data_IF_775631312173
#
_entry.id   IF_775631312173
#
_cell.length_a   1.000
_cell.length_b   1.000
_cell.length_c   1.000
_cell.angle_alpha   90.00
_cell.angle_beta   90.00
_cell.angle_gamma   90.00
#
_symmetry.space_group_name_H-M   'P 1'
#
loop_
_entity.id
_entity.type
_entity.pdbx_description
1 polymer ?
#
# COMPACT_ATOMS: atom_id res chain seq x y z
N UNK A 1 -58.37 -20.27 0.93
CA UNK A 1 -57.42 -21.50 1.93
C UNK A 1 -56.05 -21.49 1.22
N UNK A 2 -55.25 -20.63 1.47
CA UNK A 2 -53.64 -20.11 1.14
C UNK A 2 -52.81 -21.20 1.45
N UNK A 3 -51.91 -21.58 0.56
CA UNK A 3 -51.13 -22.87 0.86
C UNK A 3 -49.71 -21.81 0.59
N UNK A 4 -49.46 -21.58 2.43
CA UNK A 4 -47.41 -20.98 2.39
C UNK A 4 -46.75 -22.02 1.88
N UNK A 5 -46.44 -21.65 0.81
CA UNK A 5 -44.85 -22.28 0.37
C UNK A 5 -43.83 -21.46 1.29
N UNK A 6 -43.15 -22.86 2.21
CA UNK A 6 -42.02 -21.99 2.87
C UNK A 6 -41.04 -22.42 1.87
N UNK A 7 -39.94 -21.70 1.26
CA UNK A 7 -38.74 -21.93 1.07
C UNK A 7 -37.92 -22.03 2.00
N UNK A 8 -37.16 -22.93 2.14
CA UNK A 8 -35.90 -23.01 3.73
C UNK A 8 -35.03 -23.22 2.49
N UNK A 9 -34.77 -21.78 2.86
CA UNK A 9 -33.09 -20.69 2.18
C UNK A 9 -32.71 -21.35 3.80
N UNK A 10 -31.49 -22.18 3.56
CA UNK A 10 -30.39 -22.40 4.88
C UNK A 10 -29.37 -21.47 5.03
N UNK A 11 -29.48 -20.24 5.59
CA UNK A 11 -28.47 -19.13 6.40
C UNK A 11 -27.59 -20.16 6.86
N UNK A 12 -26.25 -20.71 6.51
CA UNK A 12 -24.99 -20.92 7.36
C UNK A 12 -24.40 -19.93 7.40
N UNK A 13 -25.03 -19.29 9.07
CA UNK A 13 -23.91 -18.57 9.32
C UNK A 13 -22.24 -18.92 10.13
N UNK A 14 -21.70 -19.25 9.16
CA UNK A 14 -20.17 -19.54 9.85
C UNK A 14 -19.50 -18.77 10.28
N UNK A 15 -20.10 -17.93 11.82
CA UNK A 15 -19.17 -16.96 12.81
C UNK A 15 -17.97 -17.74 13.01
N UNK A 16 -17.09 -17.30 12.35
CA UNK A 16 -15.54 -17.96 12.90
C UNK A 16 -15.06 -17.48 14.17
N UNK A 17 -15.86 -18.18 15.26
CA UNK A 17 -15.49 -17.74 16.73
C UNK A 17 -13.85 -18.06 16.44
N UNK A 18 -12.75 -17.38 16.67
CA UNK A 18 -11.58 -17.58 17.08
C UNK A 18 -11.45 -18.14 18.79
N UNK A 19 -12.18 -18.95 19.19
CA UNK A 19 -12.02 -20.08 20.25
C UNK A 19 -10.82 -20.62 20.12
N UNK A 20 -9.93 -20.85 21.70
CA UNK A 20 -8.54 -20.94 21.76
C UNK A 20 -8.88 -22.51 22.10
N UNK A 21 -8.95 -23.03 20.35
CA UNK A 21 -9.13 -24.92 20.41
C UNK A 21 -7.33 -24.90 21.10
N UNK A 22 -7.90 -26.33 22.17
CA UNK A 22 -7.11 -26.63 22.79
C UNK A 22 -6.76 -27.91 22.17
N UNK A 23 -5.89 -27.87 21.01
CA UNK A 23 -5.22 -29.29 20.29
C UNK A 23 -4.56 -30.10 21.09
N UNK A 24 -5.16 -31.00 21.62
CA UNK A 24 -4.63 -32.37 22.38
C UNK A 24 -4.45 -33.46 21.21
N UNK A 25 -2.82 -33.41 21.23
CA UNK A 25 -1.96 -34.30 20.30
C UNK A 25 -2.79 -35.33 19.66
N UNK A 26 -4.01 -35.97 18.94
CA UNK A 26 -3.59 -37.40 18.92
C UNK A 26 -4.23 -37.30 16.91
N UNK A 27 -4.04 -38.11 16.00
CA UNK A 27 -4.54 -38.32 14.94
C UNK A 27 -6.00 -39.28 14.91
N UNK A 28 -6.90 -38.85 16.15
CA UNK A 28 -8.17 -39.03 16.32
C UNK A 28 -8.90 -39.44 15.12
N UNK A 29 -9.19 -38.65 13.94
CA UNK A 29 -9.61 -39.09 12.84
C UNK A 29 -8.85 -39.94 11.86
N UNK A 30 -9.51 -40.60 11.46
CA UNK A 30 -9.06 -41.73 10.23
C UNK A 30 -9.73 -40.62 9.33
N UNK A 31 -8.55 -40.04 8.12
CA UNK A 31 -8.71 -39.26 7.37
C UNK A 31 -8.78 -39.63 6.10
N UNK A 32 -8.07 -41.39 5.70
CA UNK A 32 -7.82 -41.61 4.61
C UNK A 32 -9.10 -42.12 3.53
N UNK A 33 -9.39 -41.73 2.79
CA UNK A 33 -10.27 -41.91 1.99
C UNK A 33 -11.73 -40.96 2.02
N UNK A 34 -11.45 -39.78 3.01
CA UNK A 34 -12.46 -38.75 3.12
C UNK A 34 -12.20 -37.76 2.33
N UNK A 35 -13.50 -37.01 1.83
CA UNK A 35 -13.53 -36.04 0.75
C UNK A 35 -13.11 -34.76 2.09
N UNK A 36 -12.29 -33.99 1.41
CA UNK A 36 -12.07 -32.59 2.18
C UNK A 36 -12.24 -31.47 1.29
N UNK A 37 -12.06 -30.15 1.98
CA UNK A 37 -12.59 -28.85 0.88
C UNK A 37 -11.48 -27.96 1.68
N UNK A 38 -10.51 -27.50 1.35
CA UNK A 38 -9.54 -26.18 1.42
C UNK A 38 -10.28 -25.14 2.18
N UNK A 39 -9.70 -24.76 3.49
CA UNK A 39 -10.24 -23.72 3.98
C UNK A 39 -10.04 -21.93 3.54
N UNK A 40 -9.09 -22.24 2.75
CA UNK A 40 -8.19 -20.99 2.42
C UNK A 40 -7.63 -21.76 1.10
N UNK A 41 -7.17 -20.47 0.32
CA UNK A 41 -6.04 -20.87 -0.98
C UNK A 41 -4.97 -21.31 -0.27
N UNK A 42 -4.09 -22.74 -1.24
CA UNK A 42 -3.22 -23.41 -1.33
C UNK A 42 -2.24 -22.95 -2.78
N UNK A 43 -1.26 -22.78 -2.02
CA UNK A 43 0.16 -22.83 -3.31
C UNK A 43 0.68 -24.07 -3.33
N UNK A 44 1.23 -24.72 -4.57
CA UNK A 44 2.34 -25.60 -4.43
C UNK A 44 3.00 -24.97 -5.74
N UNK A 45 4.33 -25.93 -5.55
CA UNK A 45 5.23 -25.99 -6.72
C UNK A 45 4.98 -27.19 -7.26
N UNK A 46 4.91 -27.19 -8.90
CA UNK A 46 4.20 -27.94 -9.72
C UNK A 46 5.77 -28.77 -10.22
N UNK A 47 5.50 -30.04 -9.92
CA UNK A 47 6.03 -31.35 -10.76
C UNK A 47 5.76 -32.25 -10.78
N UNK A 48 6.47 -33.03 -11.21
CA UNK A 48 5.35 -34.48 -11.07
C UNK A 48 4.26 -34.81 -10.29
N UNK A 49 4.51 -33.98 -9.00
CA UNK A 49 2.78 -33.82 -8.14
C UNK A 49 2.92 -32.24 -8.01
N UNK A 50 2.03 -32.02 -7.07
CA UNK A 50 1.64 -30.78 -6.87
C UNK A 50 1.84 -30.60 -5.18
N UNK A 51 3.43 -29.96 -4.84
CA UNK A 51 4.12 -29.64 -3.65
C UNK A 51 3.49 -28.09 -2.38
N UNK A 52 2.95 -28.83 -2.06
CA UNK A 52 2.64 -27.90 -0.94
C UNK A 52 3.36 -28.21 0.38
N UNK A 53 3.65 -26.73 0.72
CA UNK A 53 4.79 -26.93 2.08
C UNK A 53 3.77 -25.74 3.50
N UNK A 54 4.07 -26.49 4.84
CA UNK A 54 2.99 -26.19 5.75
C UNK A 54 3.05 -24.59 5.49
N UNK A 55 4.75 -23.67 4.98
CA UNK A 55 4.68 -22.06 4.91
C UNK A 55 3.59 -21.76 3.61
N UNK A 56 2.96 -22.39 3.10
CA UNK A 56 1.86 -22.02 1.93
C UNK A 56 3.02 -21.00 1.41
N UNK A 57 3.85 -21.05 0.72
CA UNK A 57 4.68 -19.64 0.67
C UNK A 57 4.32 -19.03 -1.18
N UNK A 58 3.95 -17.47 -0.86
CA UNK A 58 3.02 -16.98 -2.03
C UNK A 58 3.92 -16.88 -2.74
N UNK A 59 5.24 -17.27 -3.45
CA UNK A 59 5.69 -17.48 -5.31
C UNK A 59 5.90 -18.70 -5.26
N UNK A 60 4.95 -19.79 -4.43
CA UNK A 60 4.54 -21.26 -5.62
C UNK A 60 3.62 -21.03 -6.81
N UNK A 61 4.02 -21.33 -7.57
CA UNK A 61 3.02 -21.12 -9.10
C UNK A 61 2.01 -22.20 -9.07
N UNK A 62 1.56 -22.59 -8.37
CA UNK A 62 0.09 -23.20 -8.70
C UNK A 62 -1.03 -23.06 -7.90
N UNK A 63 -1.73 -22.01 -7.78
CA UNK A 63 -3.05 -22.24 -7.03
C UNK A 63 -4.13 -22.77 -6.81
N UNK A 64 -4.34 -23.77 -5.82
CA UNK A 64 -4.90 -24.33 -5.68
C UNK A 64 -6.41 -23.93 -4.86
N UNK A 65 -7.94 -23.55 -5.41
CA UNK A 65 -8.38 -22.27 -4.93
C UNK A 65 -8.80 -23.02 -3.60
N UNK A 66 -9.44 -21.89 -2.43
CA UNK A 66 -9.95 -22.08 -1.32
C UNK A 66 -11.47 -22.92 -2.04
N UNK A 67 -11.95 -23.99 -1.14
CA UNK A 67 -13.48 -25.06 -1.88
C UNK A 67 -13.49 -25.74 -2.64
N UNK A 68 -11.83 -26.17 -2.71
CA UNK A 68 -11.44 -27.15 -3.72
C UNK A 68 -11.48 -28.33 -3.35
N UNK A 69 -12.56 -29.16 -3.66
CA UNK A 69 -12.83 -30.84 -3.54
C UNK A 69 -11.24 -31.43 -3.83
N UNK A 70 -10.83 -32.64 -3.02
CA UNK A 70 -9.49 -33.29 -2.22
C UNK A 70 -10.16 -35.07 -1.83
N UNK A 71 -9.71 -35.60 -2.59
CA UNK A 71 -10.06 -37.02 -1.98
C UNK A 71 -8.51 -37.05 -1.05
N UNK A 72 -8.73 -37.57 0.05
CA UNK A 72 -7.09 -38.11 0.89
C UNK A 72 -7.41 -39.39 0.51
N UNK A 73 -5.97 -39.91 0.00
CA UNK A 73 -5.55 -41.45 -0.52
C UNK A 73 -4.87 -41.91 0.51
N UNK A 74 -3.57 -40.83 1.08
CA UNK A 74 -2.88 -41.71 1.93
C UNK A 74 -2.30 -40.45 3.26
N UNK A 75 -2.54 -41.41 4.40
CA UNK A 75 -1.97 -39.97 5.28
C UNK A 75 -0.76 -41.03 6.34
N UNK A 76 0.34 -40.13 6.51
CA UNK A 76 1.15 -40.60 7.26
C UNK A 76 1.80 -39.51 8.24
N UNK A 77 2.20 -40.20 8.76
CA UNK A 77 3.17 -38.63 10.07
C UNK A 77 3.94 -37.79 9.47
N UNK A 78 4.21 -37.35 8.46
CA UNK A 78 5.07 -36.77 7.92
C UNK A 78 4.08 -35.88 6.28
N UNK A 79 3.14 -36.68 5.49
CA UNK A 79 3.01 -36.39 4.15
C UNK A 79 1.36 -36.59 4.49
N UNK A 80 0.63 -35.97 3.87
CA UNK A 80 -0.81 -36.25 2.78
C UNK A 80 -0.56 -36.50 1.36
N UNK A 81 -1.15 -37.50 0.58
CA UNK A 81 -1.49 -37.26 -0.92
C UNK A 81 -2.78 -37.14 -0.90
N UNK A 82 -3.02 -36.42 -1.95
CA UNK A 82 -4.27 -35.60 -1.98
C UNK A 82 -4.70 -35.99 -3.77
N UNK A 83 -5.87 -36.25 -4.00
CA UNK A 83 -6.34 -35.99 -5.49
C UNK A 83 -7.48 -35.38 -5.80
N UNK A 84 -7.05 -34.28 -7.01
CA UNK A 84 -8.46 -33.42 -6.88
C UNK A 84 -8.59 -34.10 -8.35
N UNK A 85 -10.16 -33.98 -8.62
CA UNK A 85 -10.81 -34.01 -10.29
C UNK A 85 -10.26 -33.08 -10.76
N UNK A 86 -9.97 -31.56 -10.66
CA UNK A 86 -9.25 -30.81 -11.21
C UNK A 86 -7.93 -30.12 -11.13
N UNK A 87 -7.04 -31.51 -10.85
CA UNK A 87 -5.61 -31.42 -10.87
C UNK A 87 -5.35 -33.16 -11.43
N UNK A 88 -4.07 -33.13 -13.00
CA UNK A 88 -4.14 -33.92 -13.15
C UNK A 88 -2.67 -34.82 -12.62
N UNK A 89 -2.74 -34.19 -11.59
CA UNK A 89 -1.21 -34.34 -10.93
C UNK A 89 -1.78 -34.67 -9.46
N UNK A 90 -0.89 -35.58 -8.38
CA UNK A 90 -1.51 -35.87 -7.19
C UNK A 90 -0.66 -34.68 -6.29
N UNK A 91 -1.19 -34.11 -5.55
CA UNK A 91 -1.08 -32.99 -4.74
C UNK A 91 -0.51 -33.74 -2.73
N UNK A 92 0.70 -33.27 -3.20
CA UNK A 92 1.58 -33.48 -1.64
C UNK A 92 1.78 -32.90 -0.81
N UNK A 93 1.20 -32.66 0.32
CA UNK A 93 1.69 -31.94 1.72
C UNK A 93 2.69 -32.33 2.27
N UNK A 94 4.01 -31.81 2.74
CA UNK A 94 4.98 -31.56 3.23
C UNK A 94 4.90 -31.10 4.60
N UNK A 95 4.79 -31.55 5.50
CA UNK A 95 4.60 -31.41 7.06
C UNK A 95 5.54 -30.78 7.58
N UNK A 96 5.88 -29.72 8.19
CA UNK A 96 6.66 -29.61 9.16
C UNK A 96 6.28 -28.93 10.86
N UNK A 97 6.47 -29.85 11.57
CA UNK A 97 5.95 -28.88 13.10
C UNK A 97 6.30 -27.53 12.99
N UNK A 98 7.89 -27.11 12.79
CA UNK A 98 8.28 -26.69 13.47
C UNK A 98 7.93 -24.78 12.91
N UNK A 99 7.08 -24.81 11.42
CA UNK A 99 6.48 -23.98 10.88
C UNK A 99 4.77 -23.80 11.05
N UNK A 100 4.59 -25.12 11.86
CA UNK A 100 3.09 -24.98 12.16
C UNK A 100 2.57 -24.61 13.90
N UNK A 101 3.96 -24.95 14.47
CA UNK A 101 3.64 -25.11 16.06
C UNK A 101 2.56 -25.86 16.65
N UNK A 102 1.45 -26.61 15.79
CA UNK A 102 0.97 -27.65 15.83
C UNK A 102 0.83 -28.72 15.55
N UNK A 103 0.20 -29.60 16.59
CA UNK A 103 0.34 -31.31 15.73
C UNK A 103 -0.34 -31.62 14.57
N UNK A 104 0.19 -32.33 13.81
CA UNK A 104 -0.07 -32.59 12.32
C UNK A 104 -2.00 -32.91 12.23
N UNK A 105 -2.58 -33.63 12.82
CA UNK A 105 -3.99 -33.37 12.73
C UNK A 105 -4.71 -31.86 13.45
N UNK A 106 -4.13 -31.42 13.83
CA UNK A 106 -4.45 -29.94 13.91
C UNK A 106 -4.30 -29.19 12.94
N UNK A 107 -2.45 -29.20 12.49
CA UNK A 107 -2.50 -28.85 11.21
C UNK A 107 -3.79 -29.26 9.99
N UNK A 108 -3.99 -30.47 10.05
CA UNK A 108 -5.23 -30.92 8.94
C UNK A 108 -6.52 -29.69 9.04
N UNK A 109 -6.86 -30.51 10.64
CA UNK A 109 -8.27 -29.58 11.04
C UNK A 109 -7.92 -28.30 10.42
N UNK A 110 -7.23 -27.35 10.55
CA UNK A 110 -7.44 -25.76 10.46
C UNK A 110 -7.24 -25.54 8.59
N UNK A 111 -6.22 -26.66 7.99
CA UNK A 111 -6.33 -26.31 6.49
C UNK A 111 -6.82 -27.31 5.65
N UNK A 112 -8.10 -28.11 6.28
CA UNK A 112 -9.28 -28.93 5.48
C UNK A 112 -10.72 -28.67 6.25
N UNK A 113 -11.89 -28.74 5.28
CA UNK A 113 -12.97 -28.97 6.20
C UNK A 113 -13.45 -30.27 5.52
N UNK A 114 -14.48 -31.23 6.50
CA UNK A 114 -15.30 -31.97 5.83
C UNK A 114 -16.80 -31.38 4.90
N UNK A 115 -16.98 -30.51 5.27
CA UNK A 115 -17.90 -29.75 4.47
C UNK A 115 -17.44 -29.12 3.35
N UNK A 116 -18.26 -28.85 2.43
CA UNK A 116 -17.73 -27.96 1.51
C UNK A 116 -17.79 -26.26 1.99
N UNK A 117 -16.34 -25.74 1.41
CA UNK A 117 -16.67 -24.68 1.48
C UNK A 117 -16.38 -23.54 0.29
N UNK A 118 -16.99 -22.49 1.17
CA UNK A 118 -17.42 -21.57 -0.35
C UNK A 118 -16.76 -19.91 0.33
N UNK A 119 -16.32 -19.28 -0.29
CA UNK A 119 -16.29 -17.64 0.18
C UNK A 119 -17.52 -16.92 0.91
N UNK A 120 -16.65 -16.21 2.02
CA UNK A 120 -18.17 -15.55 2.67
C UNK A 120 -18.35 -14.75 1.65
N UNK A 121 -19.35 -14.34 1.64
CA UNK A 121 -19.99 -13.15 1.23
C UNK A 121 -20.10 -11.73 1.69
N UNK A 122 -20.53 -12.29 2.93
CA UNK A 122 -20.83 -11.36 3.78
C UNK A 122 -19.50 -10.99 4.62
N UNK A 123 -19.56 -9.33 5.07
CA UNK A 123 -17.97 -9.14 5.60
C UNK A 123 -17.18 -8.90 5.25
N UNK A 124 -16.77 -9.03 3.64
CA UNK A 124 -15.68 -8.76 2.67
C UNK A 124 -15.98 -7.77 1.83
N UNK A 125 -14.97 -6.94 1.57
CA UNK A 125 -14.77 -5.84 0.77
C UNK A 125 -14.80 -6.42 -0.84
N UNK A 126 -14.80 -5.40 -1.94
CA UNK A 126 -15.11 -6.14 -3.21
C UNK A 126 -13.40 -6.10 -3.32
N UNK A 127 -12.62 -5.24 -2.96
CA UNK A 127 -11.16 -5.79 -2.58
C UNK A 127 -10.69 -7.03 -1.69
N UNK A 128 -10.96 -7.40 -0.92
CA UNK A 128 -10.73 -8.97 -0.23
C UNK A 128 -11.22 -10.03 -1.66
N UNK A 129 -12.59 -9.59 -1.87
CA UNK A 129 -12.83 -10.79 -2.55
C UNK A 129 -12.38 -11.25 -3.42
N UNK A 130 -11.89 -10.05 -4.72
CA UNK A 130 -10.89 -9.87 -5.77
C UNK A 130 -9.27 -10.65 -5.39
N UNK A 131 -9.21 -10.39 -4.42
CA UNK A 131 -7.71 -10.42 -3.88
C UNK A 131 -7.78 -12.32 -3.57
N UNK A 132 -8.71 -12.46 -2.54
CA UNK A 132 -8.93 -13.83 -2.37
C UNK A 132 -8.89 -14.87 -3.84
N UNK A 133 -10.10 -14.44 -4.78
CA UNK A 133 -10.03 -15.13 -5.71
C UNK A 133 -8.48 -15.66 -6.36
N UNK A 134 -7.74 -14.06 -6.45
CA UNK A 134 -6.25 -14.06 -6.78
C UNK A 134 -5.14 -14.88 -5.93
N UNK A 135 -5.66 -15.36 -4.75
CA UNK A 135 -4.28 -15.48 -3.95
C UNK A 135 -3.26 -14.79 -3.41
N UNK A 136 -4.03 -13.76 -3.51
CA UNK A 136 -2.88 -12.77 -3.55
C UNK A 136 -3.19 -11.44 -2.47
N UNK A 137 -1.88 -10.96 -1.83
CA UNK A 137 -1.88 -9.94 -0.70
C UNK A 137 -2.22 -8.40 -1.62
N UNK A 138 -2.86 -7.22 -1.15
CA UNK A 138 -2.94 -5.66 -1.19
C UNK A 138 -3.19 -5.46 -0.24
N UNK A 139 -2.43 -4.18 -0.01
CA UNK A 139 -2.78 -3.04 0.48
C UNK A 139 -4.33 -2.93 0.86
N UNK A 140 -5.44 -2.68 2.34
CA UNK A 140 -6.56 -2.51 2.49
C UNK A 140 -7.56 -3.61 2.49
N UNK A 141 -6.81 -4.96 2.40
CA UNK A 141 -7.23 -6.29 2.97
C UNK A 141 -7.54 -6.23 4.28
N UNK A 142 -8.59 -6.66 4.77
CA UNK A 142 -8.95 -7.42 5.73
C UNK A 142 -8.11 -8.29 6.43
N UNK A 143 -7.75 -8.20 7.79
CA UNK A 143 -7.06 -9.60 8.16
C UNK A 143 -7.95 -11.07 7.70
N UNK A 144 -8.73 -11.39 8.04
CA UNK A 144 -9.21 -12.63 7.32
C UNK A 144 -9.53 -12.69 6.12
N UNK A 145 -9.44 -11.80 5.31
CA UNK A 145 -9.29 -12.04 3.87
C UNK A 145 -8.06 -12.29 3.29
N UNK A 146 -6.98 -11.87 4.61
CA UNK A 146 -5.36 -12.69 4.26
C UNK A 146 -5.61 -13.70 4.23
N UNK A 147 -6.50 -14.32 5.69
CA UNK A 147 -6.16 -15.61 5.39
C UNK A 147 -6.59 -16.52 4.79
N UNK A 148 -7.99 -16.31 4.37
CA UNK A 148 -8.51 -16.88 3.03
C UNK A 148 -8.09 -16.86 1.51
N UNK A 149 -7.23 -15.61 1.39
CA UNK A 149 -6.52 -15.34 0.34
C UNK A 149 -5.19 -16.06 0.20
N UNK A 150 -4.30 -16.60 1.22
CA UNK A 150 -3.02 -16.81 1.39
C UNK A 150 -2.88 -18.28 2.94
N UNK A 151 -3.20 -17.94 3.71
CA UNK A 151 -3.36 -18.86 4.68
C UNK A 151 -2.80 -18.57 5.74
N UNK A 152 -2.83 -19.52 6.66
CA UNK A 152 -1.87 -18.95 8.01
C UNK A 152 -0.69 -18.75 7.60
N UNK A 153 0.45 -17.43 8.21
CA UNK A 153 1.45 -17.46 8.28
C UNK A 153 2.24 -18.11 9.14
N UNK A 154 3.81 -18.65 8.95
CA UNK A 154 4.45 -20.13 9.48
C UNK A 154 4.63 -19.49 11.16
N UNK A 155 4.21 -20.15 12.41
CA UNK A 155 4.14 -19.85 13.33
C UNK A 155 5.39 -19.89 13.97
N UNK A 156 6.68 -20.15 13.68
CA UNK A 156 7.96 -19.53 13.87
C UNK A 156 8.19 -18.48 13.57
N UNK A 157 8.00 -17.89 12.59
CA UNK A 157 7.59 -16.30 12.35
C UNK A 157 7.00 -15.49 12.82
N UNK A 158 6.06 -16.07 13.38
CA UNK A 158 4.75 -15.39 13.90
C UNK A 158 4.31 -15.72 15.32
N UNK A 159 4.49 -15.41 16.39
CA UNK A 159 4.28 -15.16 17.65
C UNK A 159 2.68 -15.01 17.68
N UNK A 160 1.98 -14.44 16.97
CA UNK A 160 0.45 -14.46 17.34
C UNK A 160 -0.51 -13.81 15.90
N UNK A 161 -1.27 -14.74 15.61
CA UNK A 161 -2.03 -13.91 14.34
C UNK A 161 -2.63 -12.33 14.25
N UNK A 162 -2.78 -12.28 15.82
CA UNK A 162 -3.47 -10.85 15.98
C UNK A 162 -2.08 -9.27 16.10
N UNK A 163 -0.99 -9.79 15.93
CA UNK A 163 0.46 -9.22 15.90
C UNK A 163 -0.39 -8.08 14.70
N UNK A 164 0.14 -6.66 14.84
CA UNK A 164 0.46 -5.66 14.30
C UNK A 164 1.23 -6.29 12.60
N UNK A 165 2.48 -7.18 12.77
CA UNK A 165 2.87 -7.23 11.60
C UNK A 165 3.23 -8.99 11.68
N UNK A 166 2.39 -9.68 10.36
CA UNK A 166 2.65 -11.04 9.80
C UNK A 166 3.68 -11.10 8.96
N UNK A 167 4.93 -11.70 9.32
CA UNK A 167 5.50 -12.50 7.87
C UNK A 167 5.55 -13.61 7.59
N UNK A 168 5.11 -13.60 6.00
CA UNK A 168 5.02 -14.59 5.26
C UNK A 168 5.96 -14.84 4.73
N UNK A 169 6.05 -16.57 4.03
CA UNK A 169 7.39 -16.98 2.99
C UNK A 169 6.98 -16.58 1.53
N UNK A 170 7.32 -15.86 1.04
CA UNK A 170 7.45 -15.61 -0.57
C UNK A 170 8.16 -16.86 -1.24
N UNK A 171 9.24 -17.39 -0.75
CA UNK A 171 10.29 -18.46 -1.27
C UNK A 171 10.96 -19.48 -0.15
N UNK A 172 11.73 -19.81 -0.35
CA UNK A 172 12.32 -20.55 0.47
C UNK A 172 13.06 -19.47 1.56
N UNK A 173 13.92 -18.65 1.18
CA UNK A 173 14.69 -17.94 1.62
C UNK A 173 13.58 -16.21 1.90
N UNK A 174 12.79 -15.66 0.98
CA UNK A 174 12.64 -14.34 0.92
C UNK A 174 10.89 -14.37 1.88
N UNK A 175 11.07 -13.13 2.46
CA UNK A 175 10.06 -13.37 3.45
C UNK A 175 9.53 -11.73 2.94
N UNK A 176 8.31 -11.97 3.24
CA UNK A 176 7.25 -10.61 3.22
C UNK A 176 6.06 -10.64 4.40
N UNK A 177 6.93 -9.35 5.00
CA UNK A 177 5.99 -8.56 6.15
C UNK A 177 4.92 -8.18 5.70
N UNK A 178 3.54 -8.36 6.25
CA UNK A 178 2.54 -7.85 6.27
C UNK A 178 1.71 -7.04 7.62
N UNK A 179 1.75 -5.60 6.99
CA UNK A 179 1.78 -5.01 8.44
C UNK A 179 0.19 -4.82 8.41
N UNK A 180 -0.68 -4.32 9.57
CA UNK A 180 -1.87 -3.89 9.80
C UNK A 180 -1.96 -2.73 10.79
N UNK A 181 -2.67 -2.02 10.30
CA UNK A 181 -3.69 -0.66 11.37
C UNK A 181 -4.84 -1.24 11.53
N UNK A 182 -5.24 -1.61 12.87
CA UNK A 182 -6.24 -2.50 12.91
C UNK A 182 -6.24 -4.15 12.50
N UNK A 183 -7.69 -4.55 11.87
CA UNK A 183 -7.89 -5.62 10.89
C UNK A 183 -7.26 -4.91 9.22
N UNK A 184 -7.15 -4.04 9.21
CA UNK A 184 -6.47 -3.85 7.86
C UNK A 184 -5.08 -4.04 7.05
N UNK A 185 -4.80 -4.56 6.41
CA UNK A 185 -3.30 -4.36 5.64
C UNK A 185 -3.30 -2.93 5.13
N UNK A 186 -2.41 -2.48 6.09
CA UNK A 186 -1.50 -1.17 5.80
C UNK A 186 -0.41 -0.71 5.28
N UNK A 187 0.56 -2.14 5.14
CA UNK A 187 1.39 -2.06 4.35
C UNK A 187 1.66 -3.14 3.90
N UNK A 188 2.72 -3.90 2.57
CA UNK A 188 3.62 -5.25 2.49
C UNK A 188 4.79 -4.54 1.94
N UNK A 189 5.55 -5.58 2.68
CA UNK A 189 7.02 -5.62 3.11
C UNK A 189 7.74 -4.31 3.62
N UNK A 190 8.72 -4.07 3.57
CA UNK A 190 9.77 -3.52 4.78
C UNK A 190 9.03 -1.72 4.78
N UNK A 191 8.10 -1.41 5.59
CA UNK A 191 7.81 -0.06 5.41
C UNK A 191 9.26 1.01 5.40
N UNK A 192 8.63 2.11 4.53
CA UNK A 192 10.28 3.08 4.55
C UNK A 192 10.48 3.62 5.99
N UNK A 193 11.43 4.07 6.25
CA UNK A 193 12.32 4.58 7.66
C UNK A 193 11.65 6.21 7.90
N UNK A 194 10.54 5.85 8.74
CA UNK A 194 9.36 7.14 9.10
C UNK A 194 10.10 8.70 9.39
N UNK A 195 11.51 8.36 9.63
CA UNK A 195 11.98 9.60 9.84
C UNK A 195 13.01 9.98 7.97
N UNK A 196 12.83 9.17 7.40
CA UNK A 196 13.59 9.10 5.97
C UNK A 196 12.08 10.15 5.17
N UNK A 197 12.82 11.02 4.28
CA UNK A 197 11.82 10.90 3.01
C UNK A 197 11.72 10.02 2.06
N UNK A 198 12.73 9.24 1.64
CA UNK A 198 13.12 8.04 0.67
C UNK A 198 12.53 6.83 1.10
N UNK A 199 11.22 6.51 -0.62
CA UNK A 199 10.31 5.56 -0.37
C UNK A 199 8.92 6.00 -0.14
N UNK A 200 8.93 7.55 0.36
CA UNK A 200 7.97 7.81 0.85
C UNK A 200 6.73 7.91 -0.46
N UNK A 201 5.64 7.93 -0.11
CA UNK A 201 4.80 8.98 -1.19
C UNK A 201 4.53 10.32 -0.24
N UNK A 202 4.85 11.29 -1.07
CA UNK A 202 4.63 12.75 -1.03
C UNK A 202 3.96 13.42 -1.57
N UNK A 203 3.35 14.90 -0.94
CA UNK A 203 2.61 15.81 -1.95
C UNK A 203 2.92 16.96 -1.75
N UNK A 204 3.14 17.98 -2.71
CA UNK A 204 4.00 19.16 -2.71
C UNK A 204 2.91 20.46 -1.97
N UNK A 205 3.12 20.41 -0.96
CA UNK A 205 2.18 21.77 -0.32
C UNK A 205 1.99 22.94 -1.22
N UNK A 206 2.81 23.36 -1.67
CA UNK A 206 2.87 24.65 -2.69
C UNK A 206 3.10 24.06 -3.76
N UNK A 207 2.46 24.84 -5.45
CA UNK A 207 2.91 24.84 -6.74
C UNK A 207 4.47 25.04 -6.69
N UNK A 208 5.41 23.92 -7.34
CA UNK A 208 6.43 24.74 -8.31
C UNK A 208 6.56 24.95 -9.75
N UNK A 209 7.35 24.41 -10.26
CA UNK A 209 7.49 24.18 -11.80
C UNK A 209 9.24 24.04 -11.94
N UNK A 210 9.07 23.07 -12.94
CA UNK A 210 10.18 22.42 -13.62
C UNK A 210 10.52 22.07 -14.84
N UNK A 211 12.09 22.22 -15.69
CA UNK A 211 12.25 22.14 -16.65
C UNK A 211 12.28 20.55 -17.38
N UNK A 212 11.59 20.55 -18.29
CA UNK A 212 11.66 19.17 -19.05
C UNK A 212 12.15 19.68 -20.82
N UNK A 213 12.36 20.65 -20.61
CA UNK A 213 13.12 20.38 -22.30
C UNK A 213 14.36 19.59 -22.56
N UNK A 214 15.07 18.73 -21.87
CA UNK A 214 16.16 17.96 -22.10
C UNK A 214 16.11 17.12 -21.35
N UNK A 215 17.23 15.86 -21.61
CA UNK A 215 17.13 14.78 -21.03
C UNK A 215 16.90 14.61 -19.30
N UNK A 216 17.40 15.67 -18.90
CA UNK A 216 17.16 16.04 -17.36
C UNK A 216 15.80 16.41 -16.99
N UNK A 217 15.06 16.45 -16.20
CA UNK A 217 13.92 17.22 -15.81
C UNK A 217 14.66 17.65 -14.23
N UNK A 218 14.46 18.95 -14.07
CA UNK A 218 14.95 19.45 -12.95
C UNK A 218 14.06 20.85 -12.32
N UNK A 219 14.03 20.56 -11.41
CA UNK A 219 13.42 21.92 -10.39
C UNK A 219 14.24 22.05 -9.24
N UNK A 220 14.45 23.42 -9.06
CA UNK A 220 15.24 24.36 -8.04
C UNK A 220 14.14 25.00 -6.74
N UNK A 221 14.88 25.16 -6.12
CA UNK A 221 14.48 25.50 -4.38
C UNK A 221 14.15 27.11 -4.92
N UNK A 222 14.54 27.68 -5.42
CA UNK A 222 14.70 29.27 -6.09
C UNK A 222 13.72 29.71 -6.74
N UNK A 223 12.93 28.26 -6.94
CA UNK A 223 11.14 28.23 -7.66
C UNK A 223 11.61 29.06 -8.91
N UNK A 224 11.91 28.73 -9.90
CA UNK A 224 11.99 29.82 -11.28
C UNK A 224 10.32 29.64 -12.22
N UNK A 225 9.96 30.80 -12.06
CA UNK A 225 8.38 30.84 -12.88
C UNK A 225 8.28 30.36 -14.43
N UNK A 226 9.45 30.29 -15.13
CA UNK A 226 9.15 30.24 -16.61
C UNK A 226 10.02 29.02 -16.90
N UNK A 227 9.81 27.83 -16.29
CA UNK A 227 10.07 26.69 -16.50
C UNK A 227 9.03 26.03 -16.65
N UNK A 228 8.87 24.88 -18.03
CA UNK A 228 8.24 24.63 -18.97
C UNK A 228 6.98 23.57 -17.90
N UNK A 229 6.95 23.12 -16.74
CA UNK A 229 5.87 22.21 -16.57
C UNK A 229 5.44 22.59 -15.28
N UNK A 230 4.20 22.83 -14.63
CA UNK A 230 3.74 23.19 -13.43
C UNK A 230 3.15 22.01 -12.94
N UNK A 231 3.71 21.85 -11.35
CA UNK A 231 2.78 21.15 -10.47
C UNK A 231 2.47 21.60 -9.34
N UNK A 232 1.17 21.18 -9.37
CA UNK A 232 0.04 22.28 -8.65
C UNK A 232 0.25 21.83 -7.03
N UNK A 233 -0.62 22.49 -6.35
CA UNK A 233 -0.34 21.78 -5.03
C UNK A 233 -1.22 20.27 -4.92
N UNK A 234 -0.76 19.59 -3.97
CA UNK A 234 -1.17 18.54 -3.83
C UNK A 234 -0.84 17.48 -5.01
N UNK A 235 0.02 17.70 -5.99
CA UNK A 235 0.09 16.75 -6.83
C UNK A 235 1.00 15.69 -5.97
N UNK A 236 0.95 14.12 -6.43
CA UNK A 236 1.77 13.11 -5.84
C UNK A 236 2.74 13.07 -6.19
N UNK A 237 3.68 12.46 -5.41
CA UNK A 237 5.45 11.79 -6.13
C UNK A 237 5.63 10.79 -5.38
N UNK A 238 6.07 10.38 -5.60
CA UNK A 238 7.33 9.22 -4.84
C UNK A 238 8.88 9.34 -4.82
N UNK A 239 9.11 10.19 -3.24
CA UNK A 239 10.39 10.03 -3.15
C UNK A 239 11.46 9.11 -2.72
N UNK A 240 12.25 9.49 -4.18
CA UNK A 240 13.26 8.37 -4.49
C UNK A 240 14.59 8.70 -3.60
N UNK A 241 15.24 9.68 -3.45
CA UNK A 241 16.57 9.34 -3.21
C UNK A 241 16.84 10.86 -2.42
N UNK A 242 17.67 10.90 -1.35
CA UNK A 242 17.80 12.84 -0.77
C UNK A 242 19.43 12.52 -0.76
N UNK A 243 19.73 13.39 -1.43
CA UNK A 243 21.10 14.16 -1.38
C UNK A 243 21.21 15.02 0.11
N UNK A 244 22.48 15.99 0.08
CA UNK A 244 22.51 17.09 0.49
C UNK A 244 22.44 18.43 -0.07
N UNK A 245 22.34 18.31 -1.21
CA UNK A 245 22.02 19.55 -2.07
C UNK A 245 20.61 18.97 -3.19
N UNK A 246 20.18 17.91 -3.11
CA UNK A 246 19.15 17.56 -4.30
C UNK A 246 18.61 16.48 -3.72
N UNK A 247 17.40 16.02 -4.36
CA UNK A 247 16.47 14.78 -3.81
C UNK A 247 15.89 14.50 -5.02
N UNK A 248 15.25 13.09 -5.51
CA UNK A 248 14.80 12.85 -6.42
C UNK A 248 13.23 12.37 -5.93
N UNK A 249 12.48 12.99 -7.07
CA UNK A 249 10.46 12.50 -7.47
C UNK A 249 10.72 11.72 -8.40
N UNK A 250 9.88 10.81 -8.60
CA UNK A 250 9.40 10.18 -9.37
C UNK A 250 8.01 10.99 -9.58
N UNK A 251 7.31 11.43 -10.23
CA UNK A 251 6.24 11.98 -10.90
C UNK A 251 5.15 11.28 -10.95
N UNK A 252 3.68 11.47 -11.27
CA UNK A 252 2.75 10.55 -11.50
C UNK A 252 2.93 9.56 -12.73
N UNK A 253 3.44 10.27 -13.54
CA UNK A 253 4.24 9.95 -14.71
C UNK A 253 4.78 8.85 -14.64
N UNK A 254 5.65 8.71 -13.69
CA UNK A 254 6.83 7.83 -13.38
C UNK A 254 8.07 8.11 -13.79
N UNK A 255 7.70 9.23 -13.99
CA UNK A 255 9.21 10.07 -14.85
C UNK A 255 9.87 10.96 -13.43
N UNK A 256 11.04 10.86 -13.50
CA UNK A 256 12.39 10.92 -12.90
C UNK A 256 12.84 12.66 -12.73
N UNK A 257 12.61 13.34 -11.51
CA UNK A 257 12.89 14.81 -11.45
C UNK A 257 13.19 15.16 -10.53
N UNK A 258 14.90 15.65 -10.66
CA UNK A 258 15.48 16.12 -10.13
C UNK A 258 15.30 17.54 -9.19
N UNK A 259 15.51 17.86 -7.70
CA UNK A 259 15.55 18.88 -7.35
C UNK A 259 16.54 19.36 -6.97
N UNK A 260 16.97 20.45 -7.39
CA UNK A 260 18.15 21.17 -7.23
C UNK A 260 17.87 21.93 -5.94
N UNK A 261 18.52 22.17 -4.39
CA UNK A 261 18.64 22.63 -3.40
C UNK A 261 19.64 23.10 -3.00
N UNK A 262 19.82 24.56 -3.02
CA UNK A 262 20.46 25.79 -2.69
C UNK A 262 20.12 26.40 -1.24
N UNK A 263 20.97 25.85 -0.42
CA UNK A 263 20.82 26.49 0.93
C UNK A 263 21.63 28.17 1.08
N UNK A 264 22.07 28.56 0.04
CA UNK A 264 22.56 29.82 0.07
C UNK A 264 20.97 30.79 -0.20
N UNK A 265 20.11 30.28 -1.22
CA UNK A 265 19.61 30.76 -1.69
C UNK A 265 18.14 30.29 -0.76
N UNK A 266 18.11 29.49 -0.29
CA UNK A 266 16.65 29.20 0.50
C UNK A 266 17.23 29.89 2.00
N UNK A 267 18.34 29.92 2.52
CA UNK A 267 17.97 30.65 3.55
C UNK A 267 17.86 29.45 5.04
N UNK A 268 17.41 28.27 4.80
CA UNK A 268 16.94 27.43 5.37
C UNK A 268 17.88 25.95 5.44
N UNK A 269 17.52 25.19 5.92
CA UNK A 269 18.37 23.88 6.04
C UNK A 269 17.48 22.90 4.81
N UNK A 270 17.74 21.71 4.25
CA UNK A 270 16.67 21.17 3.47
C UNK A 270 15.97 20.26 4.14
N UNK A 271 16.12 19.93 5.11
CA UNK A 271 14.96 19.38 6.11
C UNK A 271 13.90 20.46 6.42
N UNK A 272 13.74 21.73 6.96
CA UNK A 272 13.01 22.73 6.79
C UNK A 272 12.60 23.07 5.34
N UNK A 273 13.08 23.34 4.06
CA UNK A 273 12.44 23.18 2.72
C UNK A 273 11.68 22.15 2.65
N UNK A 274 12.18 20.54 2.90
CA UNK A 274 11.35 19.51 2.72
C UNK A 274 9.86 19.76 3.69
N UNK A 275 9.98 20.23 4.82
CA UNK A 275 9.13 20.15 5.23
C UNK A 275 8.22 21.49 5.27
N UNK A 276 8.12 22.46 4.78
CA UNK A 276 7.78 23.40 4.40
C UNK A 276 6.69 23.28 2.92
N UNK A 277 7.90 22.41 1.74
CA UNK A 277 7.42 22.44 0.36
C UNK A 277 6.45 20.91 0.17
N UNK A 278 6.74 19.82 1.38
CA UNK A 278 5.92 18.99 0.64
C UNK A 278 5.11 18.06 1.91
N UNK A 279 4.59 17.08 1.93
CA UNK A 279 4.26 16.46 3.23
C UNK A 279 4.32 14.94 3.00
N UNK A 280 4.67 14.24 3.89
CA UNK A 280 4.40 13.14 3.81
C UNK A 280 3.18 11.88 4.23
N UNK A 281 2.26 11.17 2.87
CA UNK A 281 1.26 10.22 3.03
C UNK A 281 -0.08 10.78 2.74
N UNK A 282 -0.19 12.32 3.14
CA UNK A 282 -1.17 12.83 2.94
C UNK A 282 -1.47 14.07 2.21
N UNK A 283 -2.44 14.92 1.48
CA UNK A 283 -2.65 15.86 0.45
C UNK A 283 -2.65 17.12 1.63
N UNK A 284 -2.79 18.08 1.37
CA UNK A 284 -2.67 19.66 2.29
C UNK A 284 -3.92 19.62 1.96
N UNK A 285 -5.39 19.99 2.69
CA UNK A 285 -6.58 20.66 2.77
C UNK A 285 -5.96 21.85 2.81
N UNK A 286 -6.83 22.43 1.17
CA UNK A 286 -6.28 23.79 0.60
C UNK A 286 -7.27 24.57 1.74
N UNK A 287 -7.03 25.56 2.43
CA UNK A 287 -7.61 26.90 2.90
C UNK A 287 -9.17 26.85 2.32
N UNK A 288 -9.82 26.90 3.13
CA UNK A 288 -11.34 27.14 3.00
C UNK A 288 -11.76 28.82 2.63
N UNK A 289 -10.45 29.45 3.34
CA UNK A 289 -10.98 31.43 2.80
C UNK A 289 -10.55 31.41 1.37
N UNK A 290 -9.64 30.28 0.37
CA UNK A 290 -9.92 30.73 -0.77
C UNK A 290 -11.26 30.50 -1.83
N UNK A 291 -10.84 31.98 -2.26
CA UNK A 291 -12.28 31.96 -3.17
C UNK A 291 -11.89 30.99 -4.71
N UNK A 292 -13.12 31.33 -5.50
CA UNK A 292 -13.40 30.07 -6.71
C UNK A 292 -12.03 30.31 -7.71
N UNK A 293 -11.69 32.16 -7.71
CA UNK A 293 -11.54 31.62 -8.68
C UNK A 293 -9.59 31.99 -8.12
N UNK A 294 -9.37 32.28 -7.06
CA UNK A 294 -8.18 31.82 -6.27
C UNK A 294 -7.44 30.39 -6.53
N UNK A 295 -8.44 28.99 -6.06
CA UNK A 295 -8.54 27.63 -6.41
C UNK A 295 -8.32 27.49 -7.76
N UNK A 296 -9.06 28.35 -8.84
CA UNK A 296 -9.00 28.11 -10.54
C UNK A 296 -7.09 28.53 -10.64
N UNK A 297 -6.75 29.92 -10.65
CA UNK A 297 -5.66 30.24 -10.06
C UNK A 297 -4.32 29.48 -9.94
N UNK A 298 -4.78 29.08 -8.49
CA UNK A 298 -3.78 27.91 -8.02
C UNK A 298 -3.38 26.69 -8.44
N UNK A 299 -4.27 25.94 -8.54
CA UNK A 299 -4.59 24.63 -10.15
C UNK A 299 -3.43 25.01 -11.22
N UNK A 300 -3.75 26.13 -12.05
CA UNK A 300 -2.96 26.58 -13.09
C UNK A 300 -1.63 27.02 -13.14
N UNK A 301 -1.50 27.47 -11.77
CA UNK A 301 -0.02 27.91 -11.55
C UNK A 301 0.27 29.68 -11.86
N UNK A 302 -1.08 29.97 -11.84
CA UNK A 302 -0.86 31.56 -11.95
C UNK A 302 -1.48 32.49 -11.30
N UNK A 303 -1.22 33.92 -11.49
CA UNK A 303 -1.09 34.85 -10.27
C UNK A 303 -1.54 35.97 -10.75
N UNK A 304 -2.91 36.67 -10.27
CA UNK A 304 -3.69 37.84 -10.53
C UNK A 304 -3.73 38.67 -9.24
N UNK A 305 -3.90 39.81 -9.68
CA UNK A 305 -4.29 41.46 -9.07
C UNK A 305 -5.39 40.67 -8.02
N UNK A 306 -4.77 40.91 -6.87
CA UNK A 306 -6.18 40.35 -5.67
C UNK A 306 -6.49 39.19 -5.05
N UNK A 307 -5.90 38.31 -5.32
CA UNK A 307 -5.24 37.44 -5.12
C UNK A 307 -4.47 37.23 -3.52
N UNK A 308 -5.10 36.46 -2.72
CA UNK A 308 -4.07 36.84 -1.38
C UNK A 308 -2.72 36.13 -1.51
N UNK A 309 -2.08 36.83 -0.59
CA UNK A 309 -0.72 36.10 -0.39
C UNK A 309 -0.17 34.84 -0.19
N UNK A 310 -1.62 34.21 0.58
CA UNK A 310 -1.50 32.39 1.21
C UNK A 310 -2.17 31.95 -0.68
N UNK A 311 -2.62 32.43 -1.39
CA UNK A 311 -3.17 32.35 -2.54
C UNK A 311 -1.99 31.56 -3.78
N UNK A 312 -1.28 33.24 -3.53
CA UNK A 312 0.12 33.28 -4.76
C UNK A 312 1.11 32.06 -3.90
N UNK A 313 1.36 31.92 -2.46
CA UNK A 313 2.62 30.76 -2.48
C UNK A 313 1.86 29.15 -2.87
N UNK A 314 0.29 29.04 -2.67
CA UNK A 314 -0.18 28.12 -2.92
C UNK A 314 0.08 27.93 -4.51
N UNK A 315 -0.20 29.19 -5.45
CA UNK A 315 0.22 29.19 -6.82
C UNK A 315 1.46 28.70 -7.02
N UNK A 316 1.59 29.41 -6.81
CA UNK A 316 3.37 29.57 -7.46
C UNK A 316 4.42 29.25 -6.68
N UNK A 317 4.53 28.77 -5.19
CA UNK A 317 5.61 28.69 -4.05
C UNK A 317 6.11 29.94 -3.86
N UNK A 318 6.92 29.15 -2.36
CA UNK A 318 7.75 30.02 -2.50
C UNK A 318 9.12 30.81 -2.86
N UNK A 319 9.14 32.38 -2.97
CA UNK A 319 10.69 32.85 -3.66
C UNK A 319 11.99 33.13 -2.80
N UNK A 320 12.92 32.57 -3.46
CA UNK A 320 14.12 32.98 -2.61
C UNK A 320 14.27 33.59 -1.46
N UNK A 321 14.76 33.21 -0.20
CA UNK A 321 14.74 33.83 0.73
C UNK A 321 16.04 34.68 0.36
N UNK A 322 17.04 34.29 0.06
CA UNK A 322 18.32 35.62 -0.62
C UNK A 322 17.74 36.38 -0.94
N UNK A 323 16.78 37.09 -1.75
CA UNK A 323 16.11 38.13 -2.40
C UNK A 323 14.77 38.70 -1.57
N UNK A 324 14.50 37.70 -0.58
CA UNK A 324 13.63 38.45 0.34
C UNK A 324 13.96 38.58 2.40
N UNK A 325 13.91 39.28 2.74
CA UNK A 325 14.06 39.34 4.09
C UNK A 325 13.29 38.74 4.77
N UNK A 326 11.92 38.91 4.26
CA UNK A 326 10.68 38.58 5.10
C UNK A 326 9.65 37.97 4.02
N UNK A 327 8.91 37.27 4.02
CA UNK A 327 7.52 36.95 3.38
C UNK A 327 6.44 37.59 3.14
N UNK A 328 6.38 38.46 4.49
CA UNK A 328 4.87 39.56 5.04
C UNK A 328 5.20 40.37 4.52
N UNK A 329 6.45 40.83 3.89
CA UNK A 329 6.46 42.26 3.24
C UNK A 329 6.09 42.63 2.39
N UNK A 330 5.72 44.11 2.00
CA UNK A 330 4.81 44.85 0.64
C UNK A 330 5.32 44.17 -0.62
N UNK A 331 6.95 43.79 -0.52
CA UNK A 331 7.31 43.48 -2.23
C UNK A 331 8.15 41.54 -1.71
N UNK A 332 7.81 40.98 -2.64
CA UNK A 332 8.49 39.98 -2.78
C UNK A 332 9.16 39.83 -4.33
N UNK A 333 10.51 39.53 -4.07
CA UNK A 333 11.16 39.05 -5.65
C UNK A 333 11.32 37.42 -5.47
N UNK A 334 10.63 37.46 -6.80
CA UNK A 334 10.59 35.83 -7.32
C UNK A 334 11.74 35.65 -8.77
N UNK A 335 12.28 34.66 -8.86
CA UNK A 335 13.03 34.38 -10.08
C UNK A 335 12.09 34.10 -11.16
N UNK A 336 12.07 34.87 -12.72
CA UNK A 336 11.72 34.21 -13.62
C UNK A 336 12.62 33.28 -13.96
N UNK A 337 13.53 33.63 -14.55
CA UNK A 337 14.61 32.23 -14.94
C UNK A 337 15.92 32.33 -13.74
N UNK A 338 16.79 31.69 -13.88
CA UNK A 338 18.30 31.63 -13.39
C UNK A 338 19.37 33.54 -13.31
N UNK A 339 18.57 34.36 -13.95
CA UNK A 339 18.73 35.69 -14.30
C UNK A 339 18.13 36.65 -14.50
N UNK A 340 17.00 35.93 -13.99
CA UNK A 340 15.88 37.44 -14.40
C UNK A 340 14.81 37.31 -13.04
N UNK A 341 14.73 38.56 -12.47
CA UNK A 341 13.82 38.60 -10.91
C UNK A 341 12.10 39.39 -12.10
N UNK A 342 11.23 38.98 -10.63
CA UNK A 342 10.37 39.65 -11.07
C UNK A 342 9.33 39.98 -9.44
N UNK A 343 9.28 41.40 -9.19
CA UNK A 343 8.65 41.74 -8.38
C UNK A 343 7.53 41.64 -8.06
N UNK A 344 6.46 41.59 -6.92
CA UNK A 344 5.34 41.31 -6.46
C UNK A 344 5.19 42.28 -5.15
N UNK A 345 4.22 43.20 -5.50
CA UNK A 345 4.01 44.42 -4.91
C UNK A 345 2.69 43.66 -4.21
N UNK A 346 2.60 43.97 -2.81
CA UNK A 346 1.61 43.62 -1.96
C UNK A 346 0.92 44.83 -0.91
N UNK A 347 -0.39 45.01 -1.30
CA UNK A 347 -1.14 45.97 -0.16
C UNK A 347 -1.96 45.17 0.48
N UNK A 348 -1.27 45.43 2.36
CA UNK A 348 -1.73 44.27 2.81
C UNK A 348 -1.40 42.85 2.48
N UNK A 349 -2.42 41.63 2.60
CA UNK A 349 -2.20 40.36 2.13
C UNK A 349 -2.79 40.18 0.54
N UNK A 350 -3.02 41.30 -0.14
CA UNK A 350 -3.26 41.47 -1.53
C UNK A 350 -2.72 41.94 -2.75
N UNK A 351 -2.31 40.76 -3.45
CA UNK A 351 -1.48 41.08 -4.71
C UNK A 351 -1.75 42.50 -5.24
N UNK A 352 -1.25 43.37 -5.18
CA UNK A 352 -1.66 44.41 -6.04
C UNK A 352 -1.16 44.74 -7.53
N UNK A 353 0.14 44.45 -7.68
CA UNK A 353 0.69 44.71 -9.02
C UNK A 353 2.12 43.24 -9.67
N UNK A 354 2.48 43.02 -10.77
CA UNK A 354 3.32 42.35 -10.69
C UNK A 354 3.72 42.81 -11.83
N UNK A 355 5.78 42.82 -11.75
CA UNK A 355 6.40 43.97 -12.09
C UNK A 355 7.35 43.39 -12.37
#
# INVERSE_FOLDING_TARGET
MMKRILNRAALCLAVLSLGSVAFAGDLEDDWEGKKVYSRHNLRADSGRSLVLTTTNALGLEELIPMGTELTVEEVNDKLVKLQSPKFNKPIVIKYNARHTKIPFGGYLKRTFSLEPVAVPTEGLSELDRQQIAKGELAVGMSRNAVLLAVGYPPANLNNSFEAKELVYMKGKIERLPVLFEGDTVSFLGTPPDPDKWEGHKVYNKVGFRADFKGDKHLAYSTNQLELSKHFPPNTEFKFDDEGSQSFTLITPEGTELEFKFNPSHSKISLAEFLDRTFSKGAPLELPATLTAREKELVAAGRIEPGMSREAVFLSIGYPPASKNNSFTGPNLIYMRTGFKSQTLAFEGDKLASVE
#
